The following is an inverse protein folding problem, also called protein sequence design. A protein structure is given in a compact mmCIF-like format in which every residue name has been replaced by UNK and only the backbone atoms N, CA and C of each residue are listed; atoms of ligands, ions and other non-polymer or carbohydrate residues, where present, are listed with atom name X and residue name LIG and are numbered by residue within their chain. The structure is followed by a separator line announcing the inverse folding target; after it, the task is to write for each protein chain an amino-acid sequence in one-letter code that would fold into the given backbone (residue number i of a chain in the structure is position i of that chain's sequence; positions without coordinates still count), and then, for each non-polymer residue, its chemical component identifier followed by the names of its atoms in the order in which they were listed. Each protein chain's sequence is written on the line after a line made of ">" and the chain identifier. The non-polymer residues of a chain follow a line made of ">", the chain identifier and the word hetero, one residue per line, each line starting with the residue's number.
data_IF_997598502084
#
_entry.id   IF_997598502084
#
_cell.length_a   1.000
_cell.length_b   1.000
_cell.length_c   1.000
_cell.angle_alpha   90.00
_cell.angle_beta   90.00
_cell.angle_gamma   90.00
#
_symmetry.space_group_name_H-M   'P 1'
#
loop_
_entity.id
_entity.type
_entity.pdbx_description
1 polymer ?
#
# COMPACT_ATOMS: atom_id res chain seq x y z
N UNK A 1 35.21 -25.48 10.64
CA UNK A 1 34.58 -24.78 10.52
C UNK A 1 33.56 -24.58 9.94
N UNK A 2 32.29 -25.50 9.23
CA UNK A 2 32.02 -25.17 7.93
C UNK A 2 31.13 -23.93 8.23
N UNK A 3 31.52 -22.99 7.22
CA UNK A 3 30.39 -22.07 6.87
C UNK A 3 29.17 -22.57 5.99
N UNK A 4 27.91 -22.47 6.63
CA UNK A 4 26.85 -22.62 5.90
C UNK A 4 26.46 -21.01 5.14
N UNK A 5 26.31 -21.21 3.75
CA UNK A 5 26.14 -19.93 3.09
C UNK A 5 24.51 -20.09 2.68
N UNK A 6 23.76 -20.90 2.89
CA UNK A 6 22.53 -21.18 2.61
C UNK A 6 21.70 -21.78 3.53
N UNK A 7 20.52 -21.51 3.71
CA UNK A 7 19.15 -22.06 4.09
C UNK A 7 18.46 -22.16 3.22
N UNK A 8 18.08 -23.63 2.70
CA UNK A 8 16.88 -23.66 1.54
C UNK A 8 15.59 -23.92 2.81
N UNK A 9 14.61 -23.73 2.96
CA UNK A 9 13.57 -23.83 3.73
C UNK A 9 12.25 -24.46 2.53
N UNK A 10 11.80 -25.47 2.82
CA UNK A 10 10.75 -25.71 1.09
C UNK A 10 9.56 -26.16 2.07
N UNK A 11 8.30 -25.68 1.89
CA UNK A 11 7.33 -25.48 2.24
C UNK A 11 5.87 -26.08 1.90
N UNK A 12 5.62 -27.55 1.82
CA UNK A 12 4.40 -27.67 0.94
C UNK A 12 3.41 -27.35 1.76
N UNK A 13 2.14 -26.99 1.26
CA UNK A 13 0.90 -26.53 2.49
C UNK A 13 -0.46 -27.38 1.36
N UNK A 14 -0.75 -28.23 2.00
CA UNK A 14 -1.95 -28.91 1.73
C UNK A 14 -3.17 -27.96 1.13
N UNK A 15 -3.64 -28.33 0.13
CA UNK A 15 -4.48 -27.88 -0.31
C UNK A 15 -6.30 -27.60 0.85
N UNK A 16 -6.46 -26.64 1.06
CA UNK A 16 -7.86 -26.28 2.29
C UNK A 16 -8.88 -26.03 1.42
N UNK A 17 -10.25 -27.35 1.56
CA UNK A 17 -11.53 -26.71 0.47
C UNK A 17 -12.20 -25.83 1.52
N UNK A 18 -11.70 -25.56 2.98
CA UNK A 18 -12.60 -23.87 3.84
C UNK A 18 -11.72 -23.86 5.01
N UNK A 19 -11.27 -22.85 4.80
CA UNK A 19 -10.81 -22.25 6.27
C UNK A 19 -9.51 -21.05 6.30
N UNK A 20 -8.87 -20.57 6.66
CA UNK A 20 -7.79 -20.39 6.89
C UNK A 20 -6.41 -21.08 7.15
N UNK A 21 -5.90 -20.74 6.14
CA UNK A 21 -4.42 -21.52 6.16
C UNK A 21 -3.30 -20.49 7.01
N UNK A 22 -2.69 -20.69 8.10
CA UNK A 22 -1.83 -19.59 9.36
C UNK A 22 -0.71 -20.46 8.55
N UNK A 23 0.30 -20.15 8.49
CA UNK A 23 1.36 -20.43 8.05
C UNK A 23 2.76 -19.93 9.10
N UNK A 24 3.46 -20.41 10.05
CA UNK A 24 4.48 -19.68 10.71
C UNK A 24 5.54 -20.08 10.17
N UNK A 25 5.95 -19.26 9.66
CA UNK A 25 7.74 -19.23 9.26
C UNK A 25 8.66 -18.96 10.55
N UNK A 26 9.46 -19.94 11.13
CA UNK A 26 10.59 -19.72 12.08
C UNK A 26 11.57 -19.30 10.92
N UNK A 27 12.41 -18.18 11.01
CA UNK A 27 13.01 -17.72 10.64
C UNK A 27 14.48 -18.28 11.46
N UNK A 28 15.26 -19.11 10.78
CA UNK A 28 16.48 -18.87 11.93
C UNK A 28 17.49 -18.19 11.32
N UNK A 29 18.03 -17.73 13.02
CA UNK A 29 19.30 -16.07 12.16
C UNK A 29 20.07 -16.73 11.78
N UNK A 30 20.82 -16.59 10.26
CA UNK A 30 21.94 -16.98 9.92
C UNK A 30 23.30 -15.62 9.40
N UNK A 31 24.22 -16.11 10.03
CA UNK A 31 24.73 -14.88 10.68
C UNK A 31 25.93 -14.12 9.38
N UNK A 32 25.99 -15.45 8.69
CA UNK A 32 26.59 -14.81 6.93
C UNK A 32 25.94 -15.41 5.47
N UNK A 33 24.96 -15.72 5.42
CA UNK A 33 24.26 -16.04 4.20
C UNK A 33 22.98 -15.58 4.15
N UNK A 34 22.59 -16.44 3.06
CA UNK A 34 21.07 -16.16 2.64
C UNK A 34 20.07 -16.87 3.06
N UNK A 35 18.83 -16.54 3.44
CA UNK A 35 17.85 -17.44 3.94
C UNK A 35 16.96 -17.29 2.28
N UNK A 36 16.20 -18.70 1.70
CA UNK A 36 15.55 -18.71 0.30
C UNK A 36 14.57 -19.17 1.09
N UNK A 37 14.00 -18.29 1.02
CA UNK A 37 11.98 -18.87 1.47
C UNK A 37 11.31 -18.95 0.14
N UNK A 38 11.13 -20.39 -0.41
CA UNK A 38 10.12 -20.96 -1.41
C UNK A 38 9.36 -21.33 -1.38
N UNK A 39 7.88 -20.53 -1.35
CA UNK A 39 6.27 -21.06 -0.93
C UNK A 39 5.41 -21.17 -2.27
N UNK A 40 5.10 -22.33 -2.25
CA UNK A 40 4.57 -23.16 -3.49
C UNK A 40 2.78 -23.01 -3.07
N UNK A 41 1.89 -22.24 -3.07
CA UNK A 41 1.19 -21.87 -3.03
C UNK A 41 -0.23 -22.52 -4.32
N UNK A 42 -0.75 -23.42 -3.77
CA UNK A 42 -1.60 -24.48 -4.47
C UNK A 42 -3.23 -23.64 -3.84
N UNK A 43 -3.83 -23.14 -5.27
CA UNK A 43 -4.87 -22.21 -4.67
C UNK A 43 -5.77 -22.45 -3.91
N UNK A 44 -5.66 -21.58 -3.01
CA UNK A 44 -6.40 -21.39 -2.00
C UNK A 44 -8.39 -20.71 -2.57
N UNK A 45 -8.89 -21.82 -2.43
CA UNK A 45 -10.45 -21.37 -3.07
C UNK A 45 -11.36 -20.80 -1.95
N UNK A 46 -11.72 -19.13 -2.15
CA UNK A 46 -12.39 -18.95 -0.96
C UNK A 46 -11.50 -18.95 0.61
N UNK A 47 -10.45 -18.08 0.63
CA UNK A 47 -9.45 -18.17 2.29
C UNK A 47 -8.61 -16.95 2.15
N UNK A 48 -8.15 -17.29 3.15
CA UNK A 48 -7.31 -15.68 2.72
C UNK A 48 -5.72 -16.21 3.47
N UNK A 49 -4.79 -15.65 3.09
CA UNK A 49 -3.16 -16.40 3.41
C UNK A 49 -2.97 -15.29 4.39
N UNK A 50 -2.53 -16.10 5.56
CA UNK A 50 -1.92 -14.68 6.58
C UNK A 50 -0.14 -14.95 6.51
N UNK A 51 0.40 -13.90 6.26
CA UNK A 51 1.84 -13.92 6.67
C UNK A 51 2.09 -12.65 7.69
N UNK A 52 1.62 -13.37 9.11
CA UNK A 52 2.33 -11.73 9.82
C UNK A 52 4.04 -11.80 10.15
N UNK A 53 4.64 -12.57 9.90
CA UNK A 53 6.85 -12.41 9.73
C UNK A 53 6.39 -11.66 8.74
N UNK A 54 6.16 -11.53 7.34
CA UNK A 54 6.48 -10.90 5.95
C UNK A 54 6.04 -9.69 5.98
N UNK A 55 4.43 -9.64 6.22
CA UNK A 55 3.95 -7.99 6.93
C UNK A 55 5.05 -7.21 7.93
N UNK A 56 5.68 -8.02 9.04
CA UNK A 56 6.86 -7.41 9.60
C UNK A 56 8.54 -6.62 8.75
N UNK A 57 8.55 -7.37 7.69
CA UNK A 57 9.79 -7.52 7.24
C UNK A 57 9.47 -6.59 6.07
N UNK A 58 8.40 -6.31 5.32
CA UNK A 58 8.14 -5.21 4.50
C UNK A 58 7.79 -3.86 5.01
N UNK A 59 7.61 -3.57 6.22
CA UNK A 59 7.53 -2.65 7.19
C UNK A 59 9.30 -2.40 7.79
N UNK A 60 10.37 -3.26 7.84
CA UNK A 60 11.62 -2.65 8.46
C UNK A 60 11.81 -2.28 7.25
N UNK A 61 12.02 -2.34 5.98
CA UNK A 61 12.88 -2.39 4.62
C UNK A 61 12.24 -1.42 3.59
N UNK A 62 10.96 -0.64 3.61
CA UNK A 62 10.18 0.00 2.91
C UNK A 62 9.59 -0.89 1.80
N UNK A 63 8.51 -1.55 1.87
CA UNK A 63 7.27 -2.20 1.53
C UNK A 63 7.53 -1.64 -0.20
N UNK A 64 6.91 -2.09 -1.28
CA UNK A 64 6.51 -1.96 -2.23
C UNK A 64 4.96 -2.14 -2.34
N UNK A 65 4.31 -1.86 -2.36
CA UNK A 65 2.99 -1.77 -2.78
C UNK A 65 2.12 -1.57 -4.11
N UNK A 66 1.53 -2.07 -4.73
CA UNK A 66 0.68 -2.06 -5.55
C UNK A 66 -0.92 -1.29 -5.71
N UNK A 67 -1.00 -0.56 -6.42
CA UNK A 67 -2.84 -0.85 -6.72
C UNK A 67 -3.08 -0.33 -8.00
N UNK A 68 -3.77 -1.06 -8.62
CA UNK A 68 -4.18 -1.72 -10.13
C UNK A 68 -5.80 -0.58 -10.48
N UNK A 69 -5.51 0.17 -11.37
CA UNK A 69 -6.84 1.21 -11.43
C UNK A 69 -7.64 0.63 -12.66
N UNK A 70 -8.74 0.86 -13.08
CA UNK A 70 -9.59 0.72 -14.11
C UNK A 70 -11.03 1.39 -14.06
N UNK A 71 -11.02 2.17 -15.53
CA UNK A 71 -11.91 3.25 -15.30
C UNK A 71 -12.45 3.33 -17.27
N UNK A 72 -13.32 1.88 -17.31
CA UNK A 72 -13.73 1.65 -18.37
C UNK A 72 -12.99 0.23 -19.38
N UNK A 73 -12.46 1.02 -20.70
CA UNK A 73 -11.71 0.05 -21.40
C UNK A 73 -10.08 0.12 -20.91
N UNK A 74 -9.76 1.19 -20.43
CA UNK A 74 -8.51 1.53 -19.87
C UNK A 74 -8.35 1.01 -18.14
N UNK A 75 -6.84 0.92 -18.19
CA UNK A 75 -6.48 0.20 -16.98
C UNK A 75 -4.86 0.51 -16.67
N UNK A 76 -4.20 0.36 -15.60
CA UNK A 76 -3.08 0.85 -15.31
C UNK A 76 -2.70 0.52 -13.86
N UNK A 77 -1.23 -0.11 -13.37
CA UNK A 77 -0.92 -0.54 -12.05
C UNK A 77 -0.23 0.60 -12.21
N UNK A 78 -0.12 1.21 -10.77
CA UNK A 78 1.06 2.13 -9.92
C UNK A 78 1.87 1.27 -8.76
N UNK A 79 2.87 1.72 -8.68
CA UNK A 79 3.65 1.00 -7.61
C UNK A 79 4.25 2.34 -6.58
N UNK A 80 3.99 1.60 -5.06
CA UNK A 80 3.75 2.80 -4.16
C UNK A 80 5.32 2.11 -3.20
N UNK A 81 6.18 2.88 -3.65
CA UNK A 81 7.53 2.81 -2.24
C UNK A 81 7.13 3.47 -0.81
N UNK A 82 6.91 2.58 0.25
CA UNK A 82 5.93 2.93 1.54
C UNK A 82 7.65 3.62 2.19
N UNK A 83 7.48 4.61 2.94
CA UNK A 83 9.04 4.68 4.21
C UNK A 83 8.58 4.00 5.55
N UNK A 84 9.86 3.30 5.51
CA UNK A 84 9.95 2.47 6.97
C UNK A 84 9.53 3.09 7.87
N UNK A 85 9.11 2.25 9.04
CA UNK A 85 8.41 2.69 9.93
C UNK A 85 7.35 3.68 10.06
N UNK A 86 6.53 3.94 9.15
CA UNK A 86 5.59 5.13 8.74
C UNK A 86 4.18 4.58 9.32
N UNK A 87 3.38 4.67 10.17
CA UNK A 87 2.18 4.42 10.52
C UNK A 87 1.11 4.86 9.96
N UNK A 88 1.31 5.66 8.84
CA UNK A 88 0.21 5.68 7.63
C UNK A 88 1.06 4.75 6.75
N UNK A 89 2.09 4.30 6.36
CA UNK A 89 2.66 3.19 5.40
C UNK A 89 2.01 1.51 6.34
N UNK A 90 2.03 1.83 7.11
CA UNK A 90 1.56 0.17 7.58
C UNK A 90 0.53 0.18 7.60
N UNK A 91 -0.73 1.13 7.89
CA UNK A 91 -1.90 1.22 7.82
C UNK A 91 -2.08 0.92 5.86
N UNK A 92 -1.43 1.38 5.31
CA UNK A 92 -1.67 1.42 3.55
C UNK A 92 -1.29 0.26 3.67
N UNK A 93 -0.83 -0.81 3.97
CA UNK A 93 0.09 -2.16 3.58
C UNK A 93 -1.47 -2.75 4.36
N UNK A 94 -1.81 -2.97 5.39
CA UNK A 94 -3.15 -3.11 5.71
C UNK A 94 -4.43 -3.60 4.61
N UNK A 95 -4.51 -2.41 4.32
CA UNK A 95 -5.41 -2.25 2.96
C UNK A 95 -4.76 -2.27 1.62
N UNK A 96 -3.81 -2.48 1.13
CA UNK A 96 -3.40 -3.54 0.38
C UNK A 96 -3.51 -4.51 0.41
N UNK A 97 -3.06 -5.50 1.12
CA UNK A 97 -3.19 -7.02 1.64
C UNK A 97 -5.14 -7.28 1.89
N UNK A 98 -5.61 -7.15 2.44
CA UNK A 98 -6.80 -6.94 3.17
C UNK A 98 -6.81 -7.82 4.47
N UNK A 99 -5.56 -7.75 4.99
CA UNK A 99 -5.27 -8.03 6.38
C UNK A 99 -6.12 -8.23 7.40
N UNK A 100 -7.15 -7.62 7.74
CA UNK A 100 -8.05 -6.89 8.64
C UNK A 100 -9.56 -6.96 8.18
N UNK A 101 -9.52 -7.76 6.86
CA UNK A 101 -10.95 -7.62 6.07
C UNK A 101 -11.07 -6.77 5.38
N UNK A 102 -10.07 -5.48 5.57
CA UNK A 102 -10.17 -4.10 4.64
C UNK A 102 -9.58 -3.85 3.77
N UNK A 103 -10.29 -3.94 2.61
CA UNK A 103 -9.43 -3.31 1.40
C UNK A 103 -9.48 -2.27 0.42
N UNK A 104 -8.22 -1.78 -0.36
CA UNK A 104 -8.47 -0.99 -1.30
C UNK A 104 -9.02 -1.01 -2.42
N UNK A 105 -9.08 -2.30 -2.69
CA UNK A 105 -9.93 -3.03 -3.85
C UNK A 105 -11.98 -2.71 -3.59
N UNK A 106 -12.02 -1.97 -4.80
CA UNK A 106 -13.73 -1.00 -4.68
C UNK A 106 -13.72 0.20 -4.50
N UNK A 107 -13.01 0.70 -4.06
CA UNK A 107 -12.60 2.14 -3.51
C UNK A 107 -12.71 3.01 -4.49
N UNK A 108 -12.45 4.52 -5.25
CA UNK A 108 -12.09 5.13 -6.16
C UNK A 108 -11.15 6.48 -6.03
N UNK A 109 -10.83 6.93 -6.64
CA UNK A 109 -10.99 8.87 -6.59
C UNK A 109 -11.75 9.30 -6.03
N UNK A 110 -11.67 10.20 -5.19
CA UNK A 110 -12.91 10.51 -4.19
C UNK A 110 -13.18 12.39 -5.13
N UNK A 111 -11.29 12.98 -5.18
CA UNK A 111 -11.46 14.82 -5.56
C UNK A 111 -10.19 14.38 -6.29
N UNK A 112 -9.86 15.97 -7.16
CA UNK A 112 -9.49 16.28 -7.59
C UNK A 112 -8.88 17.84 -6.90
N UNK A 113 -7.59 17.82 -6.66
CA UNK A 113 -7.34 19.58 -5.79
C UNK A 113 -6.78 20.68 -7.16
N UNK A 114 -6.59 21.31 -7.26
CA UNK A 114 -5.57 22.24 -8.12
C UNK A 114 -5.37 21.57 -9.62
N UNK A 115 -6.43 20.98 -10.02
CA UNK A 115 -6.44 20.53 -11.13
C UNK A 115 -6.06 21.08 -12.29
N UNK A 116 -4.85 20.77 -12.77
CA UNK A 116 -4.15 21.45 -14.34
C UNK A 116 -3.32 22.49 -13.40
N UNK A 117 -3.11 22.80 -12.36
CA UNK A 117 -2.36 23.66 -11.79
C UNK A 117 -1.22 22.88 -10.56
N UNK A 118 -0.16 23.70 -10.28
CA UNK A 118 1.01 23.44 -9.34
C UNK A 118 0.05 22.77 -8.22
N UNK A 119 0.95 21.74 -7.45
CA UNK A 119 0.31 21.20 -6.98
C UNK A 119 -1.05 20.47 -6.98
N UNK A 120 -1.49 20.18 -7.89
CA UNK A 120 -2.72 19.33 -8.70
C UNK A 120 -2.48 17.78 -7.60
N UNK A 121 -3.33 17.32 -7.02
CA UNK A 121 -3.09 16.08 -6.09
C UNK A 121 -4.69 15.68 -6.31
N UNK A 122 -4.56 13.91 -6.02
CA UNK A 122 -5.64 13.07 -6.34
C UNK A 122 -6.33 12.54 -4.74
N UNK A 123 -7.26 12.39 -4.18
CA UNK A 123 -7.45 11.99 -3.04
C UNK A 123 -8.15 10.38 -3.34
N UNK A 124 -7.71 9.30 -3.28
CA UNK A 124 -8.26 8.03 -3.69
C UNK A 124 -8.54 7.36 -1.68
N UNK A 125 -9.98 6.72 -2.03
CA UNK A 125 -10.32 6.06 -0.17
C UNK A 125 -11.60 5.88 -0.83
N UNK A 126 -12.30 5.43 0.46
CA UNK A 126 -13.67 5.48 0.87
C UNK A 126 -14.19 6.74 1.33
N UNK A 127 -15.62 7.09 0.42
CA UNK A 127 -16.10 8.33 1.45
C UNK A 127 -17.82 7.55 1.63
N UNK A 128 -18.27 6.71 1.31
CA UNK A 128 -19.40 6.05 1.63
C UNK A 128 -19.41 5.57 3.70
N UNK A 129 -20.18 6.64 4.34
CA UNK A 129 -20.50 6.57 5.50
C UNK A 129 -21.06 5.32 6.19
N UNK A 130 -21.19 4.46 5.30
CA UNK A 130 -22.25 3.27 5.74
C UNK A 130 -21.36 2.02 5.68
N UNK A 131 -19.95 2.50 4.84
CA UNK A 131 -19.18 1.34 4.64
C UNK A 131 -18.14 1.74 5.84
N UNK A 132 -18.04 1.09 7.12
CA UNK A 132 -17.13 1.56 8.03
C UNK A 132 -15.35 0.59 7.62
N UNK A 133 -15.04 1.63 6.79
CA UNK A 133 -13.18 1.44 6.81
C UNK A 133 -13.17 2.71 7.71
N UNK A 134 -13.80 3.64 8.14
CA UNK A 134 -13.91 4.55 9.08
C UNK A 134 -13.33 3.96 10.82
N UNK A 135 -13.55 2.76 10.75
CA UNK A 135 -13.40 2.24 12.37
C UNK A 135 -11.85 2.12 12.34
N UNK A 136 -10.75 2.49 11.58
CA UNK A 136 -9.20 2.03 11.46
C UNK A 136 -8.50 2.82 12.29
N UNK A 137 -8.40 2.72 13.51
CA UNK A 137 -6.99 3.26 13.64
C UNK A 137 -7.16 4.80 14.18
N UNK A 138 -8.01 5.58 15.41
CA UNK A 138 -8.32 6.74 15.67
C UNK A 138 -7.26 7.26 16.27
N UNK A 139 -5.92 6.74 16.46
CA UNK A 139 -4.41 6.44 17.29
C UNK A 139 -3.07 6.11 16.42
N UNK A 140 -3.49 6.62 14.85
CA UNK A 140 -2.12 7.07 14.21
C UNK A 140 -1.51 7.97 14.64
N UNK A 141 -1.13 8.26 15.91
CA UNK A 141 -0.13 9.81 15.94
C UNK A 141 0.40 10.04 14.93
N UNK A 142 -0.34 11.04 14.57
CA UNK A 142 0.30 12.61 14.11
C UNK A 142 1.34 12.58 14.48
N UNK A 143 2.57 12.47 14.18
CA UNK A 143 3.64 12.87 14.50
C UNK A 143 4.08 14.43 14.02
N UNK A 144 3.53 15.28 14.77
CA UNK A 144 3.37 17.00 14.50
C UNK A 144 4.96 16.98 14.57
N UNK A 145 5.55 16.39 14.89
CA UNK A 145 7.43 16.61 14.53
C UNK A 145 8.42 16.73 13.50
N UNK A 146 7.18 16.80 12.33
CA UNK A 146 7.80 17.19 10.72
C UNK A 146 8.46 15.85 10.42
N UNK A 147 8.73 15.00 11.29
CA UNK A 147 9.63 13.75 10.80
C UNK A 147 9.35 13.13 9.18
N UNK A 148 7.82 13.46 9.03
CA UNK A 148 7.54 13.12 7.97
C UNK A 148 6.71 13.79 6.73
N UNK A 149 7.37 15.28 7.37
CA UNK A 149 7.36 16.38 6.35
C UNK A 149 8.00 16.45 5.23
N UNK A 150 7.50 16.74 3.83
CA UNK A 150 8.62 16.77 2.78
C UNK A 150 8.22 17.74 1.62
N UNK A 151 8.46 18.02 0.86
CA UNK A 151 8.12 19.23 -0.07
C UNK A 151 7.39 18.46 -1.23
N UNK A 152 6.37 19.48 -1.87
CA UNK A 152 5.39 18.42 -2.70
C UNK A 152 6.27 18.36 -3.64
N UNK A 153 6.39 16.91 -3.92
CA UNK A 153 6.78 16.60 -5.49
C UNK A 153 5.50 15.32 -6.44
N UNK A 154 6.01 15.55 -7.47
CA UNK A 154 5.01 14.86 -8.32
C UNK A 154 5.37 12.89 -7.99
N UNK A 155 4.23 12.10 -7.36
CA UNK A 155 4.45 11.03 -7.23
C UNK A 155 4.39 11.04 -5.64
N UNK A 156 4.40 12.11 -4.63
CA UNK A 156 4.59 11.97 -2.89
C UNK A 156 3.03 11.44 -2.80
N UNK A 157 2.69 10.20 -2.09
CA UNK A 157 2.03 9.82 -0.72
C UNK A 157 1.88 10.25 0.38
N UNK A 158 0.97 10.59 0.78
CA UNK A 158 0.22 11.10 1.83
C UNK A 158 -0.70 11.13 2.28
N UNK A 159 -1.07 10.91 4.21
CA UNK A 159 -2.44 10.64 4.72
C UNK A 159 -3.24 11.59 4.84
N UNK A 160 -4.67 11.33 4.44
CA UNK A 160 -5.34 12.57 4.99
C UNK A 160 -5.30 13.57 6.15
N UNK A 161 -6.10 14.67 5.58
CA UNK A 161 -5.79 15.79 6.74
C UNK A 161 -7.11 15.17 8.23
N UNK A 162 -6.87 15.39 9.22
CA UNK A 162 -7.75 15.06 10.60
C UNK A 162 -8.13 13.54 10.52
N UNK A 163 -9.44 13.20 10.77
CA UNK A 163 -9.61 12.42 10.90
C UNK A 163 -9.97 11.04 10.52
N UNK A 164 -10.18 11.48 9.02
CA UNK A 164 -9.94 10.47 7.84
C UNK A 164 -8.68 9.55 7.26
N UNK A 165 -8.58 8.56 8.16
CA UNK A 165 -7.92 7.86 8.70
C UNK A 165 -7.67 6.31 7.57
N UNK A 166 -8.36 6.24 6.45
CA UNK A 166 -8.65 5.66 5.19
C UNK A 166 -7.89 6.22 3.93
N UNK A 167 -8.40 7.43 3.81
CA UNK A 167 -7.81 8.18 2.42
C UNK A 167 -6.51 8.31 2.72
N UNK A 168 -5.97 8.79 1.42
CA UNK A 168 -4.48 9.32 0.80
C UNK A 168 -4.91 9.78 -0.02
N UNK A 169 -3.86 11.34 -0.57
CA UNK A 169 -3.36 11.98 -1.19
C UNK A 169 -2.15 11.45 -2.27
N UNK A 170 -2.14 11.63 -3.06
CA UNK A 170 -1.26 11.27 -4.24
C UNK A 170 -0.92 12.83 -5.19
N UNK A 171 0.07 13.50 -4.89
CA UNK A 171 0.66 14.61 -5.80
C UNK A 171 1.15 14.50 -7.17
N UNK A 172 0.46 14.76 -8.19
CA UNK A 172 0.87 14.72 -9.42
C UNK A 172 1.55 15.61 -10.41
N UNK A 173 1.74 17.17 -9.73
CA UNK A 173 2.42 18.17 -9.81
C UNK A 173 2.94 19.01 -8.92
N UNK A 174 4.32 19.38 -9.55
CA UNK A 174 5.15 19.35 -7.99
C UNK A 174 4.20 21.28 -7.43
N UNK A 175 4.70 21.57 -6.33
CA UNK A 175 4.48 22.59 -5.78
C UNK A 175 5.27 23.00 -4.77
N UNK A 176 5.57 24.45 -5.37
CA UNK A 176 6.63 25.39 -4.32
C UNK A 176 6.23 26.39 -3.33
N UNK A 177 4.86 26.55 -3.43
CA UNK A 177 4.13 27.36 -2.86
C UNK A 177 3.48 27.42 -1.32
N UNK A 178 3.85 26.77 -0.69
CA UNK A 178 3.00 26.25 0.26
C UNK A 178 3.70 25.75 1.36
N UNK A 179 3.10 25.41 3.02
CA UNK A 179 3.90 24.42 3.68
C UNK A 179 3.75 22.94 3.40
N UNK A 180 4.87 22.24 3.51
CA UNK A 180 5.54 20.72 3.09
C UNK A 180 4.04 20.13 3.73
N UNK A 181 3.93 19.18 2.82
CA UNK A 181 2.93 17.94 3.23
C UNK A 181 3.37 17.21 4.60
N UNK A 182 2.43 17.42 5.58
CA UNK A 182 2.80 17.00 7.03
C UNK A 182 3.18 15.42 7.34
N UNK A 183 2.56 14.51 6.76
CA UNK A 183 1.99 13.01 6.83
C UNK A 183 2.25 12.04 5.80
N UNK A 184 3.37 13.05 4.88
CA UNK A 184 4.33 11.80 3.62
C UNK A 184 4.71 9.98 4.01
N UNK A 185 4.02 9.40 3.64
CA UNK A 185 4.61 8.00 4.15
C UNK A 185 4.67 7.22 3.00
N UNK A 186 5.09 7.44 1.60
CA UNK A 186 5.93 6.70 0.55
C UNK A 186 5.84 7.86 -0.49
N UNK A 187 5.83 7.22 -2.24
CA UNK A 187 5.73 7.58 -3.17
C UNK A 187 5.56 7.06 -4.04
N UNK A 188 4.98 7.26 -5.52
CA UNK A 188 4.97 6.70 -6.72
C UNK A 188 6.67 6.40 -7.13
N UNK A 189 7.17 5.07 -7.28
CA UNK A 189 8.36 4.19 -7.76
C UNK A 189 7.77 4.06 -9.28
N UNK A 190 6.94 3.76 -9.87
CA UNK A 190 6.39 4.05 -11.35
C UNK A 190 4.92 4.19 -11.40
N UNK A 191 4.52 4.11 -12.43
CA UNK A 191 3.00 4.22 -12.99
C UNK A 191 2.22 5.47 -12.52
N UNK A 192 2.93 7.09 -12.42
CA UNK A 192 2.74 8.04 -12.31
C UNK A 192 1.92 8.32 -13.04
N UNK A 193 2.19 8.28 -14.50
CA UNK A 193 1.56 8.41 -15.53
C UNK A 193 0.18 7.86 -16.10
N UNK A 194 -0.15 6.61 -14.90
CA UNK A 194 -0.93 5.90 -15.20
C UNK A 194 -2.19 6.90 -14.73
N UNK A 195 -2.00 7.63 -13.58
CA UNK A 195 -3.10 8.20 -13.05
C UNK A 195 -3.29 9.46 -13.43
N UNK A 196 -2.18 10.31 -14.13
CA UNK A 196 -1.91 11.53 -15.12
C UNK A 196 -3.02 11.30 -15.78
N UNK A 197 -2.71 10.35 -16.79
CA UNK A 197 -3.75 9.79 -17.18
C UNK A 197 -5.22 9.72 -17.24
N UNK A 198 -5.76 8.76 -16.00
CA UNK A 198 -7.03 8.58 -15.09
C UNK A 198 -7.48 10.25 -15.03
N UNK A 199 -6.80 10.77 -14.60
CA UNK A 199 -7.75 12.42 -13.99
C UNK A 199 -7.91 12.63 -15.34
N UNK A 200 -7.98 13.05 -16.67
CA UNK A 200 -8.50 12.91 -17.67
C UNK A 200 -9.62 12.47 -18.21
N UNK A 201 -10.20 11.82 -17.09
CA UNK A 201 -11.49 10.99 -17.96
C UNK A 201 -12.76 11.82 -16.72
N UNK A 202 -14.01 12.07 -17.62
CA UNK A 202 -15.12 12.87 -17.04
C UNK A 202 -15.35 12.64 -16.10
N UNK A 203 -15.59 11.41 -15.76
CA UNK A 203 -16.46 11.15 -14.16
C UNK A 203 -15.04 10.21 -13.46
N UNK A 204 -14.39 11.04 -12.34
CA UNK A 204 -13.05 10.22 -11.61
C UNK A 204 -13.51 9.33 -10.91
N UNK A 205 -14.78 9.31 -10.30
CA UNK A 205 -15.44 8.49 -9.62
C UNK A 205 -15.43 6.87 -10.23
N UNK A 206 -15.54 6.86 -11.73
CA UNK A 206 -15.31 5.48 -12.50
C UNK A 206 -13.62 5.08 -12.25
N UNK A 207 -12.94 5.85 -12.06
CA UNK A 207 -11.31 5.15 -11.60
C UNK A 207 -11.35 4.71 -10.60
N UNK A 208 -11.39 3.40 -10.57
CA UNK A 208 -11.62 2.36 -9.36
C UNK A 208 -10.61 1.34 -9.62
N UNK A 209 -10.12 1.48 -7.53
CA UNK A 209 -8.77 0.25 -7.62
C UNK A 209 -9.58 -1.08 -7.04
N UNK A 210 -9.22 -1.64 -8.60
CA UNK A 210 -9.79 -3.11 -9.53
C UNK A 210 -8.86 -4.09 -8.23
N UNK A 211 -7.27 -3.93 -8.66
CA UNK A 211 -6.82 -4.90 -7.43
C UNK A 211 -5.36 -4.41 -6.38
N UNK A 212 -5.10 -4.88 -5.48
CA UNK A 212 -3.96 -4.07 -4.79
C UNK A 212 -3.39 -5.33 -3.85
N UNK A 213 -2.17 -4.74 -3.64
CA UNK A 213 -1.23 -6.09 -2.84
C UNK A 213 0.45 -5.52 -2.76
N UNK A 214 1.31 -6.14 -2.46
CA UNK A 214 2.45 -6.14 -2.06
C UNK A 214 3.36 -6.74 -2.42
N UNK A 215 4.33 -5.86 -3.32
CA UNK A 215 5.22 -6.84 -3.43
C UNK A 215 6.50 -7.45 -3.02
N UNK A 216 7.08 -9.11 -3.82
CA UNK A 216 8.00 -9.57 -2.46
C UNK A 216 8.92 -9.40 -3.92
N UNK A 217 9.87 -8.88 -3.36
CA UNK A 217 11.53 -8.99 -4.46
C UNK A 217 12.52 -9.54 -3.18
#
# INVERSE_FOLDING_TARGET
>A
MQHIRAVVVTLYLLAVKNGAVVVTLYLLAVKNGAVVVTLYLLAVKNGAVVYGKLLRLARDYGALAFLDFNWGSAHGRIYVRLKRNSAQGNQFLQFCTGYDGRTYVGTHLLQIFNKDNPGECIIVGENDPKQPLSASLTNIGYSSNGQYSRPWSPGLVWGGWGTCSTQFGITLRHWTGGLPAPSCFGWIESGLEILQSAVLHPNISQVKVVDCGVVIS
#
